data_IF_901523844946
#
_entry.id   IF_901523844946
#
_cell.length_a   1.000
_cell.length_b   1.000
_cell.length_c   1.000
_cell.angle_alpha   90.00
_cell.angle_beta   90.00
_cell.angle_gamma   90.00
#
_symmetry.space_group_name_H-M   'P 1'
#
loop_
_entity.id
_entity.type
_entity.pdbx_description
1 polymer ?
#
# COMPACT_ATOMS: atom_id res chain seq x y z
N UNK A 1 -9.18 18.67 -15.99
CA UNK A 1 -9.72 19.54 -15.40
C UNK A 1 -10.83 19.06 -14.65
N UNK A 2 -11.15 17.91 -14.55
CA UNK A 2 -11.64 16.64 -13.45
C UNK A 2 -11.02 16.31 -11.95
N UNK A 3 -9.79 16.09 -12.12
CA UNK A 3 -8.73 16.21 -10.59
C UNK A 3 -8.95 17.41 -10.19
N UNK A 4 -9.01 18.39 -9.92
CA UNK A 4 -9.42 19.85 -8.87
C UNK A 4 -10.35 19.19 -8.04
N UNK A 5 -11.88 19.08 -9.15
CA UNK A 5 -12.93 18.74 -7.97
C UNK A 5 -12.90 17.35 -6.99
N UNK A 6 -11.98 16.58 -7.30
CA UNK A 6 -11.95 14.90 -6.58
C UNK A 6 -10.77 15.28 -4.96
N UNK A 7 -10.10 16.48 -5.05
CA UNK A 7 -9.53 16.39 -3.93
C UNK A 7 -10.19 17.71 -3.03
N UNK A 8 -10.62 18.47 -3.93
CA UNK A 8 -11.58 19.63 -3.48
C UNK A 8 -13.00 18.74 -2.03
N UNK A 9 -13.55 17.70 -3.38
CA UNK A 9 -14.22 16.78 -2.22
C UNK A 9 -13.92 15.92 -1.23
N UNK A 10 -12.54 16.01 -1.63
CA UNK A 10 -11.74 14.54 -0.11
C UNK A 10 -11.94 15.48 0.74
N UNK A 11 -11.10 16.98 0.75
CA UNK A 11 -10.76 18.00 1.53
C UNK A 11 -12.14 18.56 2.53
N UNK A 12 -13.42 18.53 1.75
CA UNK A 12 -14.54 19.10 2.03
C UNK A 12 -15.39 17.56 3.16
N UNK A 13 -15.26 16.32 2.71
CA UNK A 13 -15.88 15.39 2.86
C UNK A 13 -14.69 15.07 4.48
N UNK A 14 -13.71 15.74 4.76
CA UNK A 14 -12.25 15.19 5.60
C UNK A 14 -12.94 15.89 7.40
N UNK A 15 -12.99 15.06 8.48
CA UNK A 15 -13.07 15.93 10.02
C UNK A 15 -12.71 17.20 9.85
N UNK A 16 -13.49 18.17 10.60
CA UNK A 16 -13.94 19.56 10.83
C UNK A 16 -12.40 20.34 10.93
N UNK A 17 -12.01 19.57 11.87
CA UNK A 17 -10.43 19.88 12.24
C UNK A 17 -9.27 20.06 10.83
N UNK A 18 -9.37 18.69 10.13
CA UNK A 18 -8.11 18.22 9.07
C UNK A 18 -8.68 19.26 7.89
N UNK A 19 -9.64 19.64 7.50
CA UNK A 19 -9.79 20.69 6.80
C UNK A 19 -8.80 21.68 6.32
N UNK A 20 -8.96 22.36 6.93
CA UNK A 20 -7.80 23.91 7.57
C UNK A 20 -6.29 22.91 6.91
N UNK A 21 -5.59 22.24 7.71
CA UNK A 21 -4.72 21.65 7.94
C UNK A 21 -4.20 20.60 6.05
N UNK A 22 -5.32 20.18 5.29
CA UNK A 22 -5.12 19.46 4.20
C UNK A 22 -5.10 20.45 3.46
N UNK A 23 -5.74 22.02 2.95
CA UNK A 23 -5.97 23.28 2.62
C UNK A 23 -4.59 23.60 2.63
N UNK A 24 -4.13 23.98 4.12
CA UNK A 24 -3.01 24.55 3.76
C UNK A 24 -1.84 23.82 2.95
N UNK A 25 -1.84 22.53 3.48
CA UNK A 25 -1.03 21.74 2.71
C UNK A 25 -0.92 21.64 1.17
N UNK A 26 -1.77 21.84 0.70
CA UNK A 26 -2.41 21.56 -0.70
C UNK A 26 -1.88 23.10 -1.09
N UNK A 27 -2.04 24.06 -0.54
CA UNK A 27 -1.83 25.63 -1.17
C UNK A 27 -0.01 25.65 -1.13
N UNK A 28 0.46 24.66 0.10
CA UNK A 28 2.12 25.05 -0.65
C UNK A 28 2.54 23.93 -1.30
N UNK A 29 2.16 22.99 -1.29
CA UNK A 29 2.41 22.22 -3.15
C UNK A 29 1.88 23.24 -4.11
N UNK A 30 1.30 23.97 -4.53
CA UNK A 30 1.07 24.35 -5.52
C UNK A 30 2.58 25.76 -5.07
N UNK A 31 2.10 26.47 -4.64
CA UNK A 31 3.39 27.39 -4.60
C UNK A 31 4.65 26.79 -4.33
N UNK A 32 4.90 25.60 -3.72
CA UNK A 32 5.98 24.91 -4.32
C UNK A 32 6.87 25.16 -5.72
N UNK A 33 5.56 24.47 -6.58
CA UNK A 33 5.18 24.92 -8.00
C UNK A 33 4.05 24.24 -8.39
N UNK A 34 3.67 25.26 -9.31
CA UNK A 34 2.51 25.53 -10.42
C UNK A 34 2.25 24.31 -11.17
N UNK A 35 3.60 23.10 -11.63
CA UNK A 35 3.11 22.12 -12.45
C UNK A 35 2.70 20.92 -11.53
N UNK A 36 2.47 20.93 -10.62
CA UNK A 36 2.10 19.79 -10.36
C UNK A 36 0.86 19.61 -10.14
N UNK A 37 0.90 18.13 -10.40
CA UNK A 37 -1.14 17.35 -10.97
C UNK A 37 -1.61 16.60 -9.70
N UNK A 38 -2.58 17.06 -9.47
CA UNK A 38 -3.41 16.33 -8.14
C UNK A 38 -3.51 15.16 -9.13
N UNK A 39 -3.50 14.11 -7.90
CA UNK A 39 -4.44 12.88 -8.15
C UNK A 39 -4.67 11.97 -7.32
N UNK A 40 -6.34 11.47 -7.44
CA UNK A 40 -6.22 9.95 -6.25
C UNK A 40 -6.22 8.74 -6.83
N UNK A 41 -5.01 8.08 -5.54
CA UNK A 41 -4.59 6.96 -5.53
C UNK A 41 -5.23 6.57 -4.21
N UNK A 42 -5.76 5.40 -4.41
CA UNK A 42 -6.18 4.82 -3.04
C UNK A 42 -7.01 5.33 -2.04
N UNK A 43 -7.91 6.39 -2.76
CA UNK A 43 -8.53 7.10 -2.09
C UNK A 43 -8.25 8.38 -1.46
N UNK A 44 -6.76 8.74 -1.93
CA UNK A 44 -6.30 9.86 -1.32
C UNK A 44 -5.67 10.54 -2.40
N UNK A 45 -5.40 12.28 -1.76
CA UNK A 45 -4.60 13.20 -2.76
C UNK A 45 -3.23 12.57 -2.48
N UNK A 46 -3.04 12.26 -4.03
CA UNK A 46 -1.63 12.52 -4.25
C UNK A 46 -1.28 13.94 -5.29
N UNK A 47 0.09 14.00 -5.21
CA UNK A 47 0.71 15.44 -5.72
C UNK A 47 1.78 14.96 -6.97
N UNK A 48 1.66 14.79 -8.20
CA UNK A 48 2.38 14.19 -9.11
C UNK A 48 3.47 15.72 -10.26
N UNK A 49 4.88 15.62 -10.04
CA UNK A 49 5.62 16.18 -11.29
C UNK A 49 6.55 15.12 -11.20
N UNK A 50 6.51 14.47 -13.02
CA UNK A 50 7.53 13.68 -13.42
C UNK A 50 7.50 12.56 -12.63
N UNK A 51 6.77 12.32 -12.05
CA UNK A 51 6.12 10.87 -10.94
C UNK A 51 5.76 11.64 -9.96
N UNK A 52 5.26 10.77 -8.65
CA UNK A 52 5.11 11.33 -7.39
C UNK A 52 5.94 12.19 -6.49
N UNK A 53 5.30 12.90 -6.24
CA UNK A 53 6.14 14.11 -5.60
C UNK A 53 5.73 13.75 -4.00
N UNK A 54 5.13 14.01 -3.51
CA UNK A 54 4.09 14.10 -2.32
C UNK A 54 2.20 13.78 -2.08
N UNK A 55 1.93 13.54 -0.88
CA UNK A 55 0.97 12.92 -1.11
C UNK A 55 0.41 13.22 0.47
N UNK A 56 -0.74 13.59 0.83
CA UNK A 56 -1.84 13.44 2.09
C UNK A 56 -2.68 13.00 2.15
N UNK A 57 -3.12 12.49 3.50
CA UNK A 57 -4.47 11.86 3.79
C UNK A 57 -4.96 12.12 4.84
N UNK A 58 -5.98 11.90 5.41
CA UNK A 58 -6.91 12.40 6.06
C UNK A 58 -7.47 11.06 7.56
N UNK A 59 -7.27 11.01 8.62
CA UNK A 59 -7.71 10.11 9.40
C UNK A 59 -8.49 10.54 10.54
N UNK A 60 -9.10 9.92 11.03
CA UNK A 60 -10.46 10.05 12.32
C UNK A 60 -9.88 11.10 13.24
N UNK A 61 -8.61 11.12 13.53
CA UNK A 61 -8.09 12.38 14.77
C UNK A 61 -6.74 12.70 14.08
N UNK A 62 -6.17 12.62 12.81
CA UNK A 62 -4.92 13.17 12.51
C UNK A 62 -4.82 13.71 10.87
N UNK A 63 -3.81 14.37 10.50
CA UNK A 63 -3.86 14.05 8.93
C UNK A 63 -2.26 13.77 8.77
N UNK A 64 -1.73 13.29 7.77
CA UNK A 64 -0.65 12.84 7.46
C UNK A 64 -0.54 13.53 6.56
N UNK A 65 1.08 14.12 6.51
CA UNK A 65 1.70 14.34 4.94
C UNK A 65 3.22 13.65 4.37
N UNK A 66 3.10 12.94 3.20
CA UNK A 66 4.60 12.41 3.24
C UNK A 66 5.33 12.74 1.99
N UNK A 67 6.10 12.26 1.67
CA UNK A 67 6.95 12.28 0.41
C UNK A 67 7.51 10.91 -0.05
N UNK A 68 7.16 10.65 -1.76
CA UNK A 68 7.06 9.41 -2.18
C UNK A 68 8.56 9.15 -2.13
N UNK A 69 9.79 9.65 -2.37
CA UNK A 69 10.97 9.41 -2.18
C UNK A 69 11.86 10.03 -1.18
N UNK A 70 11.15 10.28 0.28
CA UNK A 70 11.36 10.78 1.49
C UNK A 70 12.65 9.75 1.96
N UNK A 71 12.68 8.61 1.87
CA UNK A 71 13.98 7.84 2.13
C UNK A 71 15.77 8.47 1.21
N UNK A 72 15.26 8.58 0.24
CA UNK A 72 16.17 9.85 -0.41
C UNK A 72 16.43 11.25 0.13
N UNK A 73 15.83 11.67 0.41
CA UNK A 73 15.77 13.25 0.94
C UNK A 73 16.63 13.28 2.06
N UNK A 74 17.63 14.69 1.78
CA UNK A 74 17.67 15.25 3.28
C UNK A 74 17.13 15.96 4.07
N UNK A 75 16.89 15.61 5.39
CA UNK A 75 16.25 16.22 6.42
C UNK A 75 16.82 16.86 7.07
N UNK A 76 17.56 18.11 6.80
CA UNK A 76 18.49 19.36 7.06
C UNK A 76 17.44 19.56 8.41
N UNK A 77 16.43 20.08 8.24
CA UNK A 77 15.39 20.93 9.21
C UNK A 77 14.68 19.30 10.33
N UNK A 78 15.21 18.34 10.20
CA UNK A 78 14.65 17.18 11.25
C UNK A 78 13.07 17.13 11.27
N UNK A 79 12.31 16.93 10.45
CA UNK A 79 11.40 17.25 10.12
C UNK A 79 10.51 15.86 10.31
N UNK A 80 11.49 15.00 9.44
CA UNK A 80 10.88 13.26 9.43
C UNK A 80 10.76 12.57 10.70
N UNK A 81 9.69 12.02 11.07
CA UNK A 81 9.69 10.65 11.86
C UNK A 81 9.51 9.55 11.18
N UNK A 82 9.77 8.66 12.55
CA UNK A 82 9.41 7.48 12.22
C UNK A 82 8.02 6.94 11.32
N UNK A 83 8.15 6.37 10.71
CA UNK A 83 6.96 5.89 9.69
C UNK A 83 6.31 5.02 10.41
N UNK A 84 6.67 4.59 11.57
CA UNK A 84 5.68 3.64 12.51
C UNK A 84 4.04 4.30 13.32
N UNK A 85 4.78 5.62 12.91
CA UNK A 85 3.86 6.50 14.02
C UNK A 85 2.47 7.08 13.26
N UNK A 86 3.06 7.26 11.50
CA UNK A 86 1.82 7.78 10.86
C UNK A 86 2.27 7.59 9.15
N UNK A 87 1.02 7.18 8.18
CA UNK A 87 1.52 6.70 7.35
C UNK A 87 2.73 7.95 6.56
N UNK A 88 2.33 9.33 6.84
CA UNK A 88 3.03 10.37 6.12
C UNK A 88 4.69 10.45 6.96
N UNK A 89 5.51 11.44 6.70
CA UNK A 89 7.01 11.28 6.96
C UNK A 89 7.06 12.87 8.31
N UNK A 90 5.71 13.07 8.53
CA UNK A 90 5.78 13.97 8.91
C UNK A 90 5.10 13.86 11.03
N UNK A 91 4.74 12.78 10.77
CA UNK A 91 3.98 12.25 12.15
C UNK A 91 2.60 12.30 11.63
N UNK A 92 1.96 12.45 12.90
CA UNK A 92 0.51 13.20 13.35
C UNK A 92 0.36 14.29 13.21
N UNK A 93 -0.42 15.04 12.68
CA UNK A 93 -0.79 16.62 12.56
C UNK A 93 -1.72 16.72 13.03
N UNK A 94 -1.94 17.30 13.95
CA UNK A 94 -3.75 17.48 14.65
C UNK A 94 -3.95 18.97 14.70
N UNK A 95 -3.07 19.61 14.20
CA UNK A 95 -3.18 21.25 13.80
C UNK A 95 -2.13 21.87 13.42
N UNK A 96 -2.37 22.85 12.86
CA UNK A 96 -1.18 23.79 12.20
C UNK A 96 0.29 24.07 12.48
N UNK A 97 -0.13 24.05 13.54
CA UNK A 97 1.04 24.38 14.66
C UNK A 97 2.35 23.37 14.77
N UNK A 98 1.40 21.88 14.38
CA UNK A 98 2.38 20.61 14.17
C UNK A 98 3.14 20.63 12.61
N UNK A 99 2.81 21.84 12.06
CA UNK A 99 3.53 21.52 11.13
C UNK A 99 5.03 22.73 10.90
N UNK A 100 5.96 22.53 10.42
CA UNK A 100 6.65 23.21 10.54
C UNK A 100 6.96 24.18 9.51
N UNK A 101 7.68 25.44 9.65
CA UNK A 101 7.57 26.73 8.73
C UNK A 101 7.03 26.16 7.32
N UNK A 102 6.16 27.01 6.71
CA UNK A 102 5.80 27.23 5.56
C UNK A 102 6.95 27.34 4.23
N UNK A 103 7.57 27.70 4.37
CA UNK A 103 9.43 28.05 3.83
C UNK A 103 10.26 26.51 4.32
N UNK A 104 10.31 25.84 5.08
CA UNK A 104 10.42 24.71 5.08
C UNK A 104 9.93 23.36 4.21
N UNK A 105 8.28 23.92 4.35
CA UNK A 105 7.92 22.43 3.59
C UNK A 105 7.92 23.00 2.31
N UNK A 106 8.21 24.08 1.87
CA UNK A 106 8.17 24.58 0.68
C UNK A 106 9.83 23.85 -0.02
N UNK A 107 10.59 23.98 0.90
CA UNK A 107 11.84 23.21 0.48
C UNK A 107 12.13 21.92 -0.14
N UNK A 108 11.32 21.30 0.89
CA UNK A 108 11.62 19.76 0.93
C UNK A 108 10.38 19.75 -0.04
N UNK A 109 9.54 19.89 -0.44
CA UNK A 109 8.73 19.96 -1.77
C UNK A 109 9.28 20.30 -3.06
N UNK A 110 10.11 20.47 -2.90
CA UNK A 110 10.99 21.40 -4.16
C UNK A 110 12.04 20.42 -4.28
N UNK A 111 12.97 19.93 -3.20
CA UNK A 111 13.82 18.77 -3.18
C UNK A 111 13.21 17.36 -3.54
N UNK A 112 11.79 17.30 -3.41
CA UNK A 112 11.13 16.05 -3.85
C UNK A 112 10.77 16.08 -5.56
N UNK A 113 10.95 17.53 -6.04
CA UNK A 113 10.60 17.89 -7.31
C UNK A 113 12.15 17.13 -8.28
N UNK A 114 13.05 17.84 -7.24
CA UNK A 114 14.41 17.26 -7.88
C UNK A 114 14.98 16.47 -8.07
N UNK A 115 14.21 15.47 -7.05
CA UNK A 115 14.83 13.95 -7.61
C UNK A 115 13.90 13.39 -8.34
N UNK A 116 13.01 13.90 -8.68
CA UNK A 116 11.99 13.40 -9.91
C UNK A 116 12.49 13.84 -11.11
N UNK A 117 12.78 15.07 -11.54
CA UNK A 117 13.43 15.73 -12.67
C UNK A 117 15.18 14.90 -12.84
N UNK A 118 15.55 14.72 -11.65
CA UNK A 118 17.09 13.93 -12.10
C UNK A 118 16.62 12.70 -12.05
N UNK A 119 15.46 12.04 -12.46
CA UNK A 119 14.99 11.02 -12.66
C UNK A 119 15.45 9.66 -12.02
N UNK A 120 15.56 10.01 -10.36
CA UNK A 120 16.30 9.43 -9.63
C UNK A 120 14.95 8.20 -8.47
N UNK A 121 15.75 6.71 -9.18
CA UNK A 121 14.80 5.99 -8.91
C UNK A 121 14.94 5.13 -6.97
N UNK A 122 13.33 4.75 -6.45
CA UNK A 122 14.00 4.36 -4.98
C UNK A 122 14.85 3.21 -5.43
N UNK A 123 15.67 2.43 -4.37
CA UNK A 123 16.14 1.38 -4.28
C UNK A 123 15.60 0.51 -4.69
N UNK A 124 15.56 -0.86 -5.45
CA UNK A 124 15.00 -2.25 -5.50
C UNK A 124 15.10 -2.78 -4.52
N UNK A 125 13.96 -3.03 -3.32
CA UNK A 125 14.12 -3.92 -2.33
C UNK A 125 15.06 -5.63 -2.97
N UNK A 126 15.92 -6.09 -2.54
CA UNK A 126 16.32 -7.09 -3.13
C UNK A 126 15.28 -7.75 -2.72
N UNK A 127 14.53 -8.84 -4.28
CA UNK A 127 13.85 -10.07 -3.77
C UNK A 127 14.48 -10.92 -3.12
N UNK A 128 14.03 -11.18 -1.89
CA UNK A 128 14.34 -12.49 -0.99
C UNK A 128 14.65 -13.76 -2.06
N UNK A 129 15.40 -14.31 -2.20
CA UNK A 129 15.79 -15.07 -2.98
C UNK A 129 15.47 -16.34 -2.09
N UNK A 130 15.86 -16.48 -0.97
CA UNK A 130 15.40 -17.41 0.24
C UNK A 130 13.66 -18.10 0.03
N UNK A 131 13.77 -19.20 -1.23
CA UNK A 131 12.68 -20.26 -1.24
C UNK A 131 12.46 -20.56 0.07
N UNK A 132 11.98 -19.86 0.66
CA UNK A 132 11.09 -20.52 2.10
C UNK A 132 9.98 -21.99 1.11
N UNK A 133 10.76 -22.76 1.64
CA UNK A 133 9.93 -24.17 1.18
C UNK A 133 8.63 -24.36 1.63
N UNK A 134 7.59 -24.21 1.08
CA UNK A 134 6.43 -23.99 1.43
C UNK A 134 6.01 -25.86 2.12
N UNK A 135 5.96 -25.73 3.63
CA UNK A 135 5.42 -26.53 3.99
C UNK A 135 4.16 -27.43 3.90
N UNK A 136 4.00 -28.19 2.95
CA UNK A 136 2.62 -28.82 2.98
C UNK A 136 1.72 -29.75 3.97
N UNK A 137 1.06 -28.93 4.68
CA UNK A 137 0.56 -30.30 6.04
C UNK A 137 -0.03 -31.18 5.83
N UNK A 138 0.31 -32.64 6.67
CA UNK A 138 0.35 -33.89 6.21
C UNK A 138 -1.02 -34.13 6.04
N UNK A 139 -2.50 -33.47 6.32
CA UNK A 139 -3.47 -33.75 6.33
C UNK A 139 -3.92 -33.99 4.82
N UNK A 140 -3.47 -32.16 4.39
CA UNK A 140 -3.66 -32.07 2.81
C UNK A 140 -2.74 -33.03 1.93
N UNK A 141 -1.38 -33.54 2.41
CA UNK A 141 -0.98 -34.71 2.00
C UNK A 141 -1.57 -36.04 1.27
N UNK A 142 -2.10 -36.65 2.61
CA UNK A 142 -2.74 -37.54 2.84
C UNK A 142 -4.00 -37.57 1.47
N UNK A 143 -4.99 -36.31 2.04
CA UNK A 143 -5.96 -36.16 1.03
C UNK A 143 -5.97 -35.96 -0.41
N UNK A 144 -4.58 -35.20 -0.48
CA UNK A 144 -4.39 -35.29 -1.95
C UNK A 144 -4.20 -36.37 -2.72
N UNK A 145 -3.44 -37.64 -1.66
CA UNK A 145 -3.32 -39.47 -2.25
C UNK A 145 -3.89 -39.88 -2.83
N UNK A 146 -5.37 -39.56 -1.79
CA UNK A 146 -6.74 -39.93 -2.02
C UNK A 146 -7.26 -39.67 -3.70
N UNK A 147 -6.97 -38.82 -4.34
CA UNK A 147 -7.31 -38.31 -5.09
C UNK A 147 -6.17 -37.76 -6.59
N UNK A 148 -5.75 -38.72 -6.55
CA UNK A 148 -4.88 -38.70 -8.16
C UNK A 148 -4.89 -36.95 -9.14
N UNK A 149 -6.13 -36.67 -9.75
CA UNK A 149 -6.43 -35.77 -10.31
C UNK A 149 -6.01 -34.59 -9.53
N UNK A 150 -6.19 -34.55 -8.26
CA UNK A 150 -5.77 -33.17 -7.82
C UNK A 150 -4.86 -33.32 -7.30
N UNK A 151 -4.10 -34.13 -7.38
CA UNK A 151 -2.87 -34.24 -6.58
C UNK A 151 -1.74 -33.77 -7.60
N UNK A 152 -1.91 -33.93 -9.16
CA UNK A 152 -1.63 -33.41 -10.20
C UNK A 152 -1.55 -32.30 -10.60
N UNK A 153 -2.85 -31.97 -10.45
CA UNK A 153 -3.15 -30.40 -10.52
C UNK A 153 -2.14 -29.64 -9.28
N UNK A 154 -2.22 -30.00 -8.44
CA UNK A 154 -1.40 -29.46 -7.11
C UNK A 154 0.07 -29.30 -7.14
N UNK A 155 0.70 -30.57 -7.53
CA UNK A 155 2.01 -30.66 -7.79
C UNK A 155 2.56 -29.66 -9.08
N UNK A 156 1.64 -29.29 -10.27
CA UNK A 156 1.64 -28.79 -11.51
C UNK A 156 2.04 -27.09 -10.99
N UNK A 157 0.87 -26.79 -9.79
CA UNK A 157 0.63 -25.62 -9.74
C UNK A 157 2.26 -24.66 -8.94
N UNK A 158 2.23 -23.36 -9.53
CA UNK A 158 3.33 -22.63 -8.89
C UNK A 158 3.34 -22.77 -7.58
N UNK A 159 4.45 -22.15 -6.86
CA UNK A 159 4.86 -21.93 -5.33
C UNK A 159 3.79 -20.97 -4.73
N UNK A 160 3.21 -20.28 -5.15
CA UNK A 160 2.58 -19.20 -4.75
C UNK A 160 0.85 -19.76 -4.52
N UNK A 161 0.53 -20.49 -5.83
CA UNK A 161 -0.94 -20.89 -6.03
C UNK A 161 -0.87 -22.39 -4.76
N UNK A 162 0.31 -22.81 -4.43
CA UNK A 162 -0.06 -23.97 -3.62
C UNK A 162 0.39 -23.09 -2.09
N UNK A 163 0.73 -22.09 -1.96
CA UNK A 163 0.77 -21.25 -0.95
C UNK A 163 -0.30 -20.87 -0.46
N UNK A 164 -1.35 -20.01 -1.55
CA UNK A 164 -2.44 -19.22 -1.32
C UNK A 164 -3.63 -20.94 -0.67
N UNK A 165 -3.66 -21.64 -0.88
CA UNK A 165 -4.39 -23.09 -0.37
C UNK A 165 -3.85 -23.24 0.89
N UNK A 166 -2.43 -23.73 0.95
CA UNK A 166 -1.77 -24.48 2.61
C UNK A 166 -2.70 -22.81 3.43
N UNK A 167 -2.20 -22.01 3.16
CA UNK A 167 -2.60 -20.32 4.03
C UNK A 167 -3.76 -20.74 4.48
N UNK A 168 -4.78 -20.56 3.29
CA UNK A 168 -6.24 -21.11 3.67
C UNK A 168 -6.62 -22.26 4.09
N UNK A 169 -5.56 -23.23 4.29
CA UNK A 169 -6.51 -24.49 5.21
C UNK A 169 -5.69 -23.87 6.23
N UNK A 170 -4.80 -23.74 6.78
CA UNK A 170 -3.63 -23.18 7.96
C UNK A 170 -4.63 -22.15 9.03
N UNK A 171 -5.18 -20.92 8.34
CA UNK A 171 -6.43 -20.25 8.70
C UNK A 171 -7.27 -20.57 9.18
N UNK A 172 -7.92 -22.12 9.39
CA UNK A 172 -8.94 -22.44 9.61
C UNK A 172 -8.94 -22.81 11.32
N UNK A 173 -9.84 -21.94 12.07
CA UNK A 173 -9.73 -22.45 13.97
C UNK A 173 -10.25 -23.22 14.07
N UNK A 174 -11.00 -24.26 13.48
CA UNK A 174 -11.85 -25.05 13.78
C UNK A 174 -11.60 -26.36 13.23
N UNK A 175 -12.04 -27.66 13.46
CA UNK A 175 -11.39 -28.84 12.10
C UNK A 175 -12.39 -28.74 11.82
N UNK A 176 -14.15 -28.87 11.69
CA UNK A 176 -14.75 -28.51 11.28
C UNK A 176 -15.00 -27.79 10.15
N UNK A 177 -14.07 -26.57 10.21
CA UNK A 177 -14.15 -25.74 9.10
C UNK A 177 -12.86 -25.71 8.10
N UNK A 178 -11.89 -26.70 8.81
CA UNK A 178 -10.38 -26.85 7.89
C UNK A 178 -10.95 -28.35 7.42
N UNK A 179 -12.12 -29.51 7.74
CA UNK A 179 -12.62 -30.76 6.94
C UNK A 179 -13.60 -29.69 5.58
N UNK A 180 -13.80 -28.59 5.94
CA UNK A 180 -14.77 -28.03 4.53
C UNK A 180 -13.28 -27.51 3.52
N UNK A 181 -13.02 -26.78 3.80
CA UNK A 181 -12.39 -25.85 3.16
C UNK A 181 -11.08 -26.91 2.83
N UNK A 182 -11.17 -28.34 3.48
CA UNK A 182 -10.05 -29.28 2.40
C UNK A 182 -11.01 -29.67 1.19
N UNK A 183 -12.48 -30.60 1.77
CA UNK A 183 -13.02 -30.98 0.58
C UNK A 183 -13.05 -29.91 -0.74
N UNK A 184 -13.46 -28.91 -0.13
CA UNK A 184 -13.53 -27.56 -1.16
C UNK A 184 -12.27 -27.37 -2.12
N UNK A 185 -11.25 -27.65 -1.30
CA UNK A 185 -9.53 -27.77 -2.30
C UNK A 185 -9.54 -29.00 -3.26
N UNK A 186 -9.88 -30.25 -2.77
CA UNK A 186 -9.98 -30.94 -3.69
C UNK A 186 -11.02 -31.17 -4.61
N UNK A 187 -12.21 -30.60 -4.63
CA UNK A 187 -12.70 -30.30 -5.77
C UNK A 187 -12.60 -28.95 -6.85
N UNK A 188 -11.83 -28.31 -6.33
CA UNK A 188 -11.37 -26.97 -6.60
C UNK A 188 -9.95 -27.28 -7.68
N UNK A 189 -9.11 -28.28 -7.05
CA UNK A 189 -7.89 -28.79 -7.86
C UNK A 189 -8.35 -30.02 -8.89
N UNK A 190 -9.09 -30.74 -8.51
CA UNK A 190 -9.75 -31.59 -9.89
C UNK A 190 -9.76 -30.78 -11.09
N UNK A 191 -11.02 -29.80 -10.92
CA UNK A 191 -11.16 -28.63 -11.85
C UNK A 191 -10.11 -27.45 -12.06
N UNK A 192 -8.99 -27.78 -11.96
CA UNK A 192 -7.37 -27.40 -12.04
C UNK A 192 -7.91 -25.90 -12.15
N UNK A 193 -8.77 -25.34 -10.75
CA UNK A 193 -8.65 -23.83 -10.05
C UNK A 193 -7.56 -23.56 -9.48
N UNK A 194 -7.14 -22.53 -9.01
CA UNK A 194 -6.72 -21.92 -7.86
C UNK A 194 -7.36 -21.13 -7.06
N UNK A 195 -7.04 -21.29 -6.04
CA UNK A 195 -7.55 -20.85 -4.45
C UNK A 195 -8.12 -19.65 -5.02
N UNK A 196 -7.73 -18.60 -5.74
CA UNK A 196 -8.62 -17.44 -6.11
C UNK A 196 -9.00 -17.27 -7.02
N UNK A 197 -9.84 -18.51 -7.93
CA UNK A 197 -10.25 -18.49 -9.03
C UNK A 197 -11.24 -17.67 -9.30
N UNK A 198 -12.05 -17.42 -8.27
CA UNK A 198 -13.15 -16.77 -8.52
C UNK A 198 -13.45 -15.20 -8.55
N UNK A 199 -11.85 -14.74 -8.22
CA UNK A 199 -11.53 -13.23 -8.64
C UNK A 199 -10.68 -12.98 -9.94
N UNK A 200 -10.52 -13.54 -10.77
CA UNK A 200 -10.08 -13.70 -11.66
C UNK A 200 -10.81 -13.54 -13.21
N UNK A 201 -10.78 -12.52 -13.58
CA UNK A 201 -11.09 -12.14 -14.67
C UNK A 201 -11.09 -12.80 -15.99
#
# INVERSE_FOLDING_TARGET
>A
MHNIAQVDQYIINSAEFAIPILDHLRNLVHKADARIEEKMKWSMPFFDFKGTVCHMASFKHHCAFGFWKGSLMQDEYGIFKERSEAMGLLGKITCLEDLPSDEILIAYIQQAIQLNENNVKLPTKPKSTEKKELVIPEYLMEALQEDPEALAVFQNFSTSNKKDYVLWLEEAKTETTRQKRLVSTLVWLAEGKTRMWKYKK
#
